data_IF_168204652402
#
_entry.id   IF_168204652402
#
_cell.length_a   1.000
_cell.length_b   1.000
_cell.length_c   1.000
_cell.angle_alpha   90.00
_cell.angle_beta   90.00
_cell.angle_gamma   90.00
#
_symmetry.space_group_name_H-M   'P 1'
#
loop_
_entity.id
_entity.type
_entity.pdbx_description
1 polymer ?
#
# COMPACT_ATOMS: atom_id res chain seq x y z
N UNK A 1 -2.48 -3.41 18.46
CA UNK A 1 -3.09 -3.15 17.52
C UNK A 1 -4.22 -1.53 17.32
N UNK A 2 -5.38 -1.76 18.37
CA UNK A 2 -6.30 -0.71 18.14
C UNK A 2 -5.52 0.87 18.34
N UNK A 3 -4.59 1.37 19.07
CA UNK A 3 -4.23 2.57 18.80
C UNK A 3 -3.79 2.69 17.19
N UNK A 4 -2.61 1.77 17.20
CA UNK A 4 -2.35 2.10 15.77
C UNK A 4 -3.47 2.28 14.75
N UNK A 5 -4.83 1.55 14.32
CA UNK A 5 -6.01 1.39 13.73
C UNK A 5 -6.55 3.45 13.92
N UNK A 6 -6.59 3.55 14.83
CA UNK A 6 -7.38 4.91 15.74
C UNK A 6 -6.38 5.91 15.07
N UNK A 7 -5.08 5.93 15.31
CA UNK A 7 -4.81 7.11 14.40
C UNK A 7 -4.19 7.16 12.74
N UNK A 8 -4.31 5.38 12.08
CA UNK A 8 -4.47 5.51 10.90
C UNK A 8 -5.48 5.61 10.44
N UNK A 9 -6.80 5.81 11.04
CA UNK A 9 -8.12 5.88 10.59
C UNK A 9 -8.83 7.50 10.70
N UNK A 10 -7.71 8.35 12.00
CA UNK A 10 -8.00 9.34 11.61
C UNK A 10 -7.01 10.14 10.96
N UNK A 11 -6.27 9.43 11.02
CA UNK A 11 -5.30 10.25 9.57
C UNK A 11 -6.14 10.21 8.31
N UNK A 12 -6.89 9.18 7.92
CA UNK A 12 -7.39 9.02 6.81
C UNK A 12 -8.87 9.47 6.56
N UNK A 13 -9.17 9.83 7.61
CA UNK A 13 -10.53 10.81 7.41
C UNK A 13 -10.22 12.33 7.27
N UNK A 14 -9.07 12.84 8.61
CA UNK A 14 -8.69 14.14 8.78
C UNK A 14 -8.52 14.34 6.92
N UNK A 15 -7.76 13.51 6.19
CA UNK A 15 -7.25 13.74 4.90
C UNK A 15 -8.07 13.62 3.95
N UNK A 16 -9.39 12.90 3.98
CA UNK A 16 -10.86 12.76 3.53
C UNK A 16 -11.36 14.24 3.53
N UNK A 17 -11.40 14.76 4.95
CA UNK A 17 -11.87 16.11 5.21
C UNK A 17 -11.39 17.00 4.31
N UNK A 18 -10.31 17.35 4.60
CA UNK A 18 -9.08 18.18 4.24
C UNK A 18 -8.89 18.22 2.77
N UNK A 19 -9.06 17.14 1.85
CA UNK A 19 -9.31 17.12 0.95
C UNK A 19 -10.56 17.55 0.09
N UNK A 20 -11.37 17.18 0.56
CA UNK A 20 -13.22 17.60 0.08
C UNK A 20 -13.32 19.09 0.50
N UNK A 21 -13.17 19.80 1.81
CA UNK A 21 -12.92 20.95 1.52
C UNK A 21 -12.16 21.99 0.96
N UNK A 22 -11.12 21.64 1.26
CA UNK A 22 -10.15 22.47 0.77
C UNK A 22 -9.05 22.35 -0.65
N UNK A 23 -9.69 21.16 -0.96
CA UNK A 23 -8.82 20.52 -2.45
C UNK A 23 -7.11 20.20 -2.12
N UNK A 24 -6.88 19.89 -0.87
CA UNK A 24 -5.47 19.71 -0.45
C UNK A 24 -5.47 18.31 -1.22
N UNK A 25 -4.14 17.71 -1.36
CA UNK A 25 -3.55 16.03 -1.58
C UNK A 25 -2.77 15.87 -0.37
N UNK A 26 -2.30 16.71 0.83
CA UNK A 26 -1.10 16.54 2.13
C UNK A 26 -0.03 15.30 1.29
N UNK A 27 0.21 15.30 0.44
CA UNK A 27 1.33 14.21 0.17
C UNK A 27 0.77 12.64 -0.41
N UNK A 28 -0.93 12.11 -0.16
CA UNK A 28 -1.33 11.10 -0.20
C UNK A 28 -2.31 10.93 0.70
N UNK A 29 -3.50 10.14 0.52
CA UNK A 29 -4.29 9.64 1.16
C UNK A 29 -3.81 9.04 2.58
N UNK A 30 -3.26 8.08 2.30
CA UNK A 30 -2.69 7.01 3.15
C UNK A 30 -1.53 7.57 3.75
N UNK A 31 -0.75 8.32 3.51
CA UNK A 31 1.13 9.08 3.57
C UNK A 31 0.86 9.40 4.96
N UNK A 32 -0.43 10.16 5.28
CA UNK A 32 -0.42 10.87 6.92
C UNK A 32 -0.03 10.08 7.98
N UNK A 33 -1.84 9.03 7.72
CA UNK A 33 -1.78 8.29 8.91
C UNK A 33 -0.71 7.12 9.04
N UNK A 34 -0.24 6.21 7.98
CA UNK A 34 0.65 5.32 8.19
C UNK A 34 2.05 5.93 8.43
N UNK A 35 2.12 7.57 8.24
CA UNK A 35 3.53 8.35 8.48
C UNK A 35 3.71 7.58 9.86
N UNK A 36 2.46 8.72 10.92
CA UNK A 36 2.38 8.68 12.05
C UNK A 36 2.40 7.78 13.30
N UNK A 37 1.91 6.39 12.32
CA UNK A 37 2.13 5.35 13.60
C UNK A 37 3.28 4.67 12.62
N UNK A 38 3.83 5.11 11.91
CA UNK A 38 5.39 4.55 11.75
C UNK A 38 6.27 4.96 12.68
N UNK A 39 6.32 6.64 12.50
CA UNK A 39 7.17 7.23 13.51
C UNK A 39 7.20 6.80 15.11
N UNK A 40 5.80 6.46 15.23
CA UNK A 40 5.40 6.31 16.56
C UNK A 40 6.37 5.28 16.88
N UNK A 41 6.25 4.10 15.73
CA UNK A 41 6.68 2.43 16.21
C UNK A 41 8.31 2.86 15.85
N UNK A 42 8.71 3.71 15.26
CA UNK A 42 10.35 3.68 14.90
C UNK A 42 10.78 4.84 14.64
N UNK A 43 11.51 6.26 15.60
CA UNK A 43 11.55 7.62 14.76
C UNK A 43 12.71 7.92 14.00
N UNK A 44 13.52 6.98 13.62
CA UNK A 44 14.08 6.70 12.76
C UNK A 44 13.87 7.03 11.13
N UNK A 45 12.29 6.40 11.20
CA UNK A 45 11.40 6.43 10.44
C UNK A 45 10.69 7.82 9.52
N UNK A 46 10.63 9.10 10.20
CA UNK A 46 10.76 10.51 10.07
C UNK A 46 12.02 11.16 9.57
N UNK A 47 12.75 10.80 9.80
CA UNK A 47 14.06 11.56 8.76
C UNK A 47 14.31 10.88 7.79
N UNK A 48 14.07 9.13 7.66
CA UNK A 48 13.85 8.59 6.27
C UNK A 48 13.46 9.03 5.32
N UNK A 49 12.21 9.04 6.04
CA UNK A 49 11.07 9.75 4.88
C UNK A 49 11.14 11.12 4.28
N UNK A 50 11.23 12.03 4.93
CA UNK A 50 11.64 13.12 5.05
C UNK A 50 12.43 13.73 3.87
N UNK A 51 13.99 12.87 4.07
CA UNK A 51 15.32 12.48 3.70
C UNK A 51 14.63 11.89 2.15
N UNK A 52 14.05 10.88 1.25
CA UNK A 52 13.45 9.65 0.61
C UNK A 52 12.63 10.42 -0.11
N UNK A 53 11.75 11.62 0.54
CA UNK A 53 10.93 12.27 -0.31
C UNK A 53 11.53 13.56 -1.11
N UNK A 54 13.08 14.32 -0.30
CA UNK A 54 12.89 15.12 -1.08
C UNK A 54 14.08 14.88 -2.37
N UNK A 55 14.58 13.41 -1.96
CA UNK A 55 15.65 13.16 -2.84
C UNK A 55 14.48 12.43 -4.11
N UNK A 56 13.35 11.72 -3.83
CA UNK A 56 12.61 11.26 -4.96
C UNK A 56 11.96 12.76 -5.62
N UNK A 57 11.96 13.43 -4.83
CA UNK A 57 11.22 14.86 -5.85
C UNK A 57 12.35 15.49 -6.75
N UNK A 58 13.45 15.51 -6.30
CA UNK A 58 14.51 16.34 -7.03
C UNK A 58 14.83 15.14 -8.15
N UNK A 59 14.79 13.86 -8.10
CA UNK A 59 15.02 13.02 -8.64
C UNK A 59 14.24 13.17 -9.92
N UNK A 60 12.79 13.00 -9.49
CA UNK A 60 11.43 13.33 -10.48
C UNK A 60 11.83 14.65 -11.88
N UNK A 61 12.53 15.85 -10.72
CA UNK A 61 12.21 16.56 -11.28
C UNK A 61 13.51 16.92 -12.64
N UNK A 62 14.28 16.13 -12.14
CA UNK A 62 15.62 15.92 -12.95
C UNK A 62 15.08 14.62 -14.41
N UNK A 63 14.30 13.83 -13.98
CA UNK A 63 13.60 12.97 -14.79
C UNK A 63 12.69 13.99 -15.78
N UNK A 64 12.07 14.44 -15.49
CA UNK A 64 11.25 14.83 -16.14
C UNK A 64 11.58 16.62 -17.12
N UNK A 65 12.70 17.21 -16.60
CA UNK A 65 13.84 18.05 -17.49
C UNK A 65 14.47 17.39 -18.59
N UNK A 66 14.60 16.32 -18.55
CA UNK A 66 15.42 15.34 -19.67
C UNK A 66 14.62 13.98 -20.19
N UNK A 67 13.50 13.99 -19.68
CA UNK A 67 12.97 12.62 -20.42
C UNK A 67 11.12 13.66 -20.40
N UNK A 68 10.52 12.90 -21.46
CA UNK A 68 9.19 13.45 -21.56
C UNK A 68 7.67 12.91 -20.90
N UNK A 69 8.52 12.31 -19.43
CA UNK A 69 7.87 11.27 -18.67
C UNK A 69 6.56 12.07 -17.95
N UNK A 70 5.17 11.69 -17.89
CA UNK A 70 4.37 12.99 -17.63
C UNK A 70 2.86 11.69 -17.37
N UNK A 71 2.32 11.81 -16.15
CA UNK A 71 1.07 10.99 -15.85
C UNK A 71 1.67 9.92 -15.03
N UNK A 72 0.98 8.71 -15.66
CA UNK A 72 1.56 7.36 -14.87
C UNK A 72 2.95 7.27 -14.78
N UNK A 73 3.39 7.50 -16.16
CA UNK A 73 5.25 6.97 -15.60
C UNK A 73 5.49 7.62 -14.86
N UNK A 74 5.86 8.79 -14.51
CA UNK A 74 5.94 9.41 -13.83
C UNK A 74 5.86 9.43 -12.06
N UNK A 75 4.66 8.56 -11.88
CA UNK A 75 4.10 7.91 -10.70
C UNK A 75 4.62 6.81 -11.20
N UNK A 76 5.27 5.74 -11.71
CA UNK A 76 6.15 4.72 -11.67
C UNK A 76 7.22 5.03 -11.23
N UNK A 77 8.12 6.09 -11.64
CA UNK A 77 9.40 6.53 -11.60
C UNK A 77 9.38 6.82 -10.13
N UNK A 78 8.71 7.60 -9.80
CA UNK A 78 8.26 7.96 -8.51
C UNK A 78 8.37 6.86 -7.26
N UNK A 79 7.87 6.45 -7.60
CA UNK A 79 7.74 5.15 -6.70
C UNK A 79 9.02 4.00 -6.45
N UNK A 80 9.72 4.01 -7.82
CA UNK A 80 11.02 3.67 -8.30
C UNK A 80 11.91 3.80 -7.34
N UNK A 81 12.26 5.48 -8.02
CA UNK A 81 13.31 6.50 -7.14
C UNK A 81 12.89 6.55 -5.53
N UNK A 82 11.94 6.50 -4.83
CA UNK A 82 11.24 6.48 -4.00
C UNK A 82 11.23 5.34 -3.19
N UNK A 83 11.52 4.13 -3.10
CA UNK A 83 11.70 2.84 -3.34
C UNK A 83 13.41 2.31 -2.84
N UNK A 84 14.16 2.79 -3.75
CA UNK A 84 15.26 2.61 -3.78
C UNK A 84 15.89 3.71 -3.30
N UNK A 85 15.89 4.70 -2.57
CA UNK A 85 16.85 5.51 -2.33
C UNK A 85 16.45 5.27 -0.83
N UNK A 86 15.64 4.73 0.32
CA UNK A 86 14.99 4.47 1.29
C UNK A 86 16.33 2.83 1.44
N UNK A 87 16.08 2.64 0.49
CA UNK A 87 17.29 1.01 0.87
C UNK A 87 18.56 1.69 0.55
N UNK A 88 19.03 2.50 -0.31
CA UNK A 88 20.06 2.75 -0.58
C UNK A 88 20.92 3.33 0.92
N UNK A 89 20.14 4.42 1.46
CA UNK A 89 19.99 5.06 2.68
C UNK A 89 20.24 4.28 4.27
N UNK A 90 19.50 3.02 3.73
CA UNK A 90 19.55 2.25 5.05
C UNK A 90 20.27 1.34 4.90
N UNK A 91 21.22 0.79 3.87
CA UNK A 91 22.54 0.27 3.43
C UNK A 91 23.71 1.12 3.60
N UNK A 92 23.82 2.44 3.93
CA UNK A 92 24.36 2.73 3.91
C UNK A 92 25.00 3.32 5.36
N UNK A 93 23.05 3.57 6.32
CA UNK A 93 23.60 3.50 7.41
C UNK A 93 23.37 1.81 8.42
N UNK A 94 23.36 0.61 8.04
CA UNK A 94 23.42 -0.35 8.32
C UNK A 94 24.85 -0.37 8.98
N UNK A 95 25.78 -0.11 8.93
CA UNK A 95 26.83 -0.10 9.30
C UNK A 95 26.83 0.65 10.42
N UNK A 96 26.38 1.79 10.64
CA UNK A 96 26.31 3.02 11.64
C UNK A 96 25.56 2.70 12.62
N UNK A 97 24.14 1.99 12.31
CA UNK A 97 22.82 1.90 13.28
C UNK A 97 22.48 0.93 13.71
N UNK A 98 23.13 -0.81 13.45
CA UNK A 98 23.19 -1.81 13.31
C UNK A 98 21.96 -2.55 13.29
N UNK A 99 21.31 -3.41 14.06
CA UNK A 99 19.84 -4.14 13.97
C UNK A 99 18.59 -3.45 14.15
N UNK A 100 18.60 -2.53 14.63
CA UNK A 100 17.49 -1.25 15.18
C UNK A 100 16.81 -1.28 13.91
N UNK A 101 17.47 -1.34 12.63
CA UNK A 101 16.79 -0.75 11.43
C UNK A 101 15.94 -1.82 10.80
N UNK A 102 15.97 -2.94 11.34
CA UNK A 102 15.66 -4.11 10.81
C UNK A 102 13.99 -4.45 10.59
N UNK A 103 13.18 -4.08 11.01
CA UNK A 103 11.97 -4.32 11.33
C UNK A 103 10.70 -3.69 10.69
N UNK A 104 11.37 -2.21 10.40
CA UNK A 104 9.84 -1.23 10.57
C UNK A 104 9.75 -0.67 8.13
N UNK A 105 10.69 -1.06 7.52
CA UNK A 105 11.21 -0.26 6.67
C UNK A 105 10.13 -0.65 5.48
N UNK A 106 9.62 -1.81 5.15
CA UNK A 106 9.02 -1.96 3.79
C UNK A 106 7.74 -1.03 3.20
N UNK A 107 7.09 -0.95 4.16
CA UNK A 107 5.66 -0.28 3.49
C UNK A 107 5.54 0.77 3.48
N UNK A 108 7.11 1.76 4.18
CA UNK A 108 7.16 3.19 4.56
C UNK A 108 7.95 3.14 3.74
N UNK A 109 9.21 2.69 2.91
CA UNK A 109 9.57 2.60 1.26
C UNK A 109 9.03 3.07 0.38
N UNK A 110 8.31 3.26 0.30
CA UNK A 110 6.54 3.59 -1.11
C UNK A 110 6.05 5.20 -0.98
N UNK A 111 6.14 5.26 0.33
CA UNK A 111 5.35 6.34 1.03
C UNK A 111 6.23 7.93 0.38
N UNK A 112 7.47 7.65 0.49
CA UNK A 112 8.40 9.06 0.04
C UNK A 112 8.04 9.23 -1.43
N UNK A 113 7.63 7.98 -2.48
CA UNK A 113 7.68 7.98 -3.60
C UNK A 113 6.31 8.91 -4.23
N UNK A 114 5.03 8.29 -3.04
CA UNK A 114 3.82 8.44 -3.23
C UNK A 114 3.80 10.02 -3.07
N UNK A 115 4.56 10.73 -2.16
CA UNK A 115 4.54 12.24 -1.61
C UNK A 115 5.03 13.11 -2.80
N UNK A 116 6.51 12.69 -2.67
CA UNK A 116 7.53 13.18 -4.17
C UNK A 116 6.19 13.40 -5.34
N UNK A 117 5.75 12.17 -5.90
CA UNK A 117 4.84 12.58 -6.88
C UNK A 117 3.83 13.71 -6.69
N UNK A 118 2.94 13.48 -5.39
CA UNK A 118 2.19 14.04 -5.34
C UNK A 118 1.73 15.76 -5.07
N UNK A 119 3.41 16.19 -4.35
CA UNK A 119 3.64 17.32 -4.53
C UNK A 119 4.05 18.11 -6.13
N UNK A 120 4.55 17.19 -6.78
CA UNK A 120 4.69 17.30 -8.46
C UNK A 120 3.61 17.75 -8.93
N UNK A 121 2.33 17.21 -8.78
CA UNK A 121 1.15 17.59 -9.38
C UNK A 121 0.58 18.50 -8.53
N UNK A 122 0.97 19.28 -7.56
CA UNK A 122 0.49 20.78 -6.87
C UNK A 122 1.56 21.71 -7.41
N UNK A 123 0.29 22.51 -7.92
CA UNK A 123 0.74 24.27 -8.45
C UNK A 123 1.26 24.67 -7.25
N UNK A 124 2.87 24.95 -7.39
CA UNK A 124 3.90 25.76 -6.44
C UNK A 124 2.95 26.57 -5.66
N UNK A 125 2.38 27.53 -5.82
CA UNK A 125 1.45 28.24 -4.63
C UNK A 125 -0.10 27.56 -4.04
N UNK A 126 0.29 26.52 -4.23
CA UNK A 126 0.16 25.91 -3.05
C UNK A 126 0.42 24.29 -2.01
N UNK A 127 1.73 24.62 -2.42
CA UNK A 127 2.27 23.74 -2.20
C UNK A 127 2.87 23.85 -0.29
N UNK A 128 2.87 24.80 -0.50
CA UNK A 128 3.32 25.49 1.21
C UNK A 128 2.13 25.48 2.14
N UNK A 129 0.77 25.37 1.72
CA UNK A 129 -0.36 25.36 2.13
C UNK A 129 -0.15 24.01 2.83
N UNK A 130 -0.46 23.13 1.39
CA UNK A 130 -0.52 21.65 1.62
C UNK A 130 0.32 20.55 2.50
N UNK A 131 2.08 21.11 2.73
CA UNK A 131 2.32 20.99 3.42
C UNK A 131 2.14 21.18 4.76
N UNK A 132 1.92 22.63 5.47
CA UNK A 132 1.28 22.86 6.82
C UNK A 132 0.12 22.20 7.11
N UNK A 133 -0.42 21.67 6.39
CA UNK A 133 -2.12 20.98 6.54
C UNK A 133 -1.72 19.51 6.51
N UNK A 134 -0.57 19.30 5.82
CA UNK A 134 -0.16 17.92 6.21
C UNK A 134 0.75 17.85 7.64
N UNK A 135 1.29 18.69 8.04
CA UNK A 135 2.80 18.65 9.07
C UNK A 135 1.17 19.05 10.72
N UNK A 136 0.44 19.57 10.20
CA UNK A 136 -0.33 20.15 11.14
C UNK A 136 -0.96 18.63 11.50
N UNK A 137 -1.88 18.24 10.60
CA UNK A 137 -2.54 17.23 11.05
C UNK A 137 -1.73 15.65 11.54
N UNK A 138 -0.29 15.51 10.96
CA UNK A 138 0.70 14.72 11.16
C UNK A 138 1.28 15.08 12.84
N UNK A 139 1.44 16.24 13.29
CA UNK A 139 1.76 16.86 14.76
C UNK A 139 0.70 16.28 15.54
N UNK A 140 -0.96 16.29 15.01
CA UNK A 140 -1.76 16.11 16.07
C UNK A 140 -1.36 14.90 16.63
N UNK A 141 -1.57 13.83 15.33
CA UNK A 141 -1.21 12.32 15.30
C UNK A 141 -0.44 11.78 16.24
N UNK A 142 0.96 12.60 16.17
CA UNK A 142 1.80 12.40 16.73
C UNK A 142 1.59 12.41 18.33
N UNK A 143 1.11 13.99 18.88
CA UNK A 143 0.66 14.07 20.10
C UNK A 143 -0.31 13.13 20.39
N UNK A 144 -1.26 12.48 19.69
CA UNK A 144 -2.72 11.40 20.03
C UNK A 144 -2.05 10.11 20.40
N UNK A 145 -1.10 9.66 19.68
CA UNK A 145 -0.31 8.43 19.88
C UNK A 145 0.19 8.47 20.89
N UNK A 146 1.28 9.01 21.14
CA UNK A 146 1.91 10.06 22.08
C UNK A 146 1.31 9.53 23.78
N UNK A 147 0.04 10.39 23.98
CA UNK A 147 -0.99 10.42 25.36
C UNK A 147 -1.53 9.28 24.80
N UNK A 148 -1.60 8.35 23.77
CA UNK A 148 -2.37 7.34 24.39
C UNK A 148 -1.79 5.80 24.19
N UNK A 149 -0.61 6.26 24.19
CA UNK A 149 0.39 4.89 24.68
C UNK A 149 1.35 5.67 25.89
N UNK A 150 0.32 4.64 26.88
CA UNK A 150 0.54 4.94 28.21
C UNK A 150 0.27 3.37 29.00
N UNK A 151 1.38 3.28 30.53
CA UNK A 151 0.71 2.36 31.06
C UNK A 151 -0.52 1.86 31.59
N UNK A 152 -1.62 3.23 31.60
CA UNK A 152 -3.15 2.80 32.14
C UNK A 152 -3.56 2.08 30.66
N UNK A 153 -3.06 3.07 29.45
CA UNK A 153 -4.06 2.20 28.71
C UNK A 153 -3.78 1.08 27.83
N UNK A 154 -2.52 0.59 28.17
CA UNK A 154 -1.90 -1.07 27.96
C UNK A 154 -3.08 -1.86 28.55
N UNK A 155 -3.37 -1.44 29.69
CA UNK A 155 -3.62 -2.33 30.70
C UNK A 155 -5.35 -2.65 30.19
N UNK A 156 -6.13 -2.05 29.66
CA UNK A 156 -7.12 -1.76 28.78
C UNK A 156 -7.26 -2.62 27.54
N UNK A 157 -6.25 -2.01 26.80
CA UNK A 157 -6.18 -1.93 25.13
C UNK A 157 -4.82 -3.42 24.45
N UNK A 158 -4.02 -3.39 25.28
CA UNK A 158 -2.63 -3.79 25.09
C UNK A 158 -2.74 -5.20 24.29
N UNK A 159 -3.40 -6.05 25.35
CA UNK A 159 -4.01 -7.51 24.91
C UNK A 159 -4.97 -7.95 23.73
N UNK A 160 -6.18 -7.17 23.88
CA UNK A 160 -7.17 -7.44 22.85
C UNK A 160 -6.97 -8.08 21.59
N UNK A 161 -5.51 -7.43 21.29
CA UNK A 161 -5.53 -7.21 19.72
C UNK A 161 -3.55 -7.61 19.56
N UNK A 162 -3.42 -7.83 18.70
CA UNK A 162 -1.87 -8.02 18.03
C UNK A 162 -1.08 -6.63 18.67
N UNK A 163 -0.30 -6.55 19.27
CA UNK A 163 0.94 -5.65 19.74
C UNK A 163 1.13 -4.83 18.18
N UNK A 164 1.05 -3.34 18.44
CA UNK A 164 1.56 -3.07 17.44
C UNK A 164 2.47 -1.78 17.63
N UNK A 165 2.09 -0.32 18.34
CA UNK A 165 2.51 0.56 19.13
C UNK A 165 2.72 0.43 20.99
N UNK A 166 2.22 -1.26 21.35
CA UNK A 166 2.84 -1.51 22.50
C UNK A 166 3.34 -2.93 22.49
N UNK A 167 4.25 -2.81 21.38
CA UNK A 167 5.12 -3.73 21.05
C UNK A 167 6.46 -3.07 21.74
N UNK A 168 7.29 -4.12 22.09
CA UNK A 168 8.55 -4.21 22.53
C UNK A 168 9.69 -3.58 21.98
N UNK A 169 9.36 -3.35 20.54
CA UNK A 169 9.95 -3.07 19.10
C UNK A 169 9.11 -1.81 18.46
N UNK A 170 8.27 -1.13 19.62
CA UNK A 170 7.97 0.18 19.77
C UNK A 170 8.41 0.87 20.17
N UNK A 171 9.78 2.36 20.13
CA UNK A 171 10.32 3.16 20.56
C UNK A 171 9.27 4.08 21.53
N UNK A 172 7.96 4.60 21.13
CA UNK A 172 6.98 4.89 22.07
C UNK A 172 6.71 4.06 23.04
N UNK A 173 6.60 2.72 22.43
CA UNK A 173 6.10 1.91 24.42
C UNK A 173 7.28 1.79 25.19
N UNK A 174 8.89 1.44 24.45
CA UNK A 174 9.46 1.19 25.56
C UNK A 174 9.87 2.88 26.20
N UNK A 175 10.07 3.96 25.82
CA UNK A 175 9.94 5.17 26.61
C UNK A 175 9.02 5.38 27.45
N UNK A 176 8.17 5.03 27.18
CA UNK A 176 6.89 5.16 28.15
C UNK A 176 6.43 4.26 29.09
N UNK A 177 7.46 2.94 29.21
CA UNK A 177 7.18 1.81 30.04
C UNK A 177 5.78 1.27 29.66
N UNK A 178 5.30 1.16 28.22
CA UNK A 178 3.91 0.87 27.90
C UNK A 178 4.02 -0.34 27.29
N UNK A 179 4.91 -1.40 27.17
CA UNK A 179 5.19 -3.10 26.29
C UNK A 179 4.58 -3.82 27.38
N UNK A 180 3.90 -4.44 25.96
CA UNK A 180 3.38 -5.39 26.05
C UNK A 180 4.10 -6.25 25.56
N UNK A 181 4.27 -7.78 26.61
CA UNK A 181 5.31 -8.97 26.01
C UNK A 181 4.65 -9.61 24.65
N UNK A 182 5.72 -9.61 23.68
CA UNK A 182 5.55 -10.47 22.58
C UNK A 182 6.79 -10.90 21.57
N UNK A 183 6.31 -12.02 21.58
CA UNK A 183 7.39 -12.73 20.34
C UNK A 183 8.32 -12.01 19.32
N UNK A 184 9.36 -11.78 19.47
CA UNK A 184 9.94 -11.16 17.85
C UNK A 184 9.83 -12.41 16.54
N UNK A 185 8.97 -11.41 15.85
CA UNK A 185 8.37 -12.08 14.38
C UNK A 185 9.85 -12.26 13.85
N UNK A 186 9.87 -13.53 12.98
CA UNK A 186 11.32 -13.36 12.17
C UNK A 186 11.24 -12.54 10.70
N UNK A 187 12.27 -12.46 10.66
CA UNK A 187 12.42 -11.43 9.04
C UNK A 187 11.69 -12.61 8.01
N UNK A 188 10.80 -12.53 6.87
CA UNK A 188 10.83 -13.42 5.76
C UNK A 188 11.40 -13.15 4.61
N UNK A 189 11.27 -12.25 4.58
CA UNK A 189 12.33 -12.19 3.29
C UNK A 189 13.31 -10.60 3.66
N UNK A 190 14.86 -11.07 3.39
CA UNK A 190 15.84 -9.79 3.55
C UNK A 190 14.95 -8.69 2.61
N UNK A 191 15.48 -7.24 3.05
CA UNK A 191 15.18 -6.57 2.44
C UNK A 191 15.16 -6.02 0.65
N UNK A 192 16.46 -6.23 0.81
CA UNK A 192 16.87 -6.01 -0.91
C UNK A 192 15.89 -7.44 -1.86
N UNK A 193 15.91 -8.25 -1.04
CA UNK A 193 15.07 -9.43 -2.10
C UNK A 193 13.54 -8.39 -2.36
N UNK A 194 12.86 -8.06 -0.89
CA UNK A 194 12.03 -7.68 -1.24
C UNK A 194 11.63 -6.51 -1.99
N UNK A 195 12.68 -5.68 -2.14
CA UNK A 195 12.88 -4.60 -3.43
C UNK A 195 12.73 -5.20 -4.28
N UNK A 196 13.69 -6.24 -4.86
CA UNK A 196 13.62 -6.62 -6.50
C UNK A 196 12.22 -7.49 -6.52
N UNK A 197 11.51 -7.94 -5.49
CA UNK A 197 10.44 -8.48 -5.73
C UNK A 197 9.40 -7.19 -6.01
N UNK A 198 9.15 -6.04 -5.88
CA UNK A 198 8.09 -4.81 -5.79
C UNK A 198 9.09 -4.20 -7.04
N UNK A 199 9.97 -4.10 -7.60
CA UNK A 199 10.73 -4.05 -8.85
C UNK A 199 10.29 -4.98 -10.25
N UNK A 200 10.33 -6.44 -10.00
CA UNK A 200 9.77 -7.13 -10.63
C UNK A 200 8.03 -7.26 -10.90
N UNK A 201 7.30 -7.03 -9.74
CA UNK A 201 5.93 -6.53 -9.31
C UNK A 201 5.63 -5.53 -10.61
N UNK A 202 6.29 -4.44 -10.53
CA UNK A 202 6.01 -3.23 -11.43
C UNK A 202 6.50 -3.47 -12.42
N UNK A 203 7.25 -4.38 -12.59
CA UNK A 203 7.09 -4.35 -14.54
C UNK A 203 6.78 -5.83 -14.87
N UNK A 204 5.82 -6.43 -14.14
CA UNK A 204 5.04 -7.41 -14.75
C UNK A 204 3.50 -6.81 -14.75
N UNK A 205 3.50 -5.96 -13.67
CA UNK A 205 1.90 -4.91 -13.82
C UNK A 205 1.88 -4.01 -14.62
N UNK A 206 3.11 -3.43 -14.85
CA UNK A 206 3.08 -2.57 -16.42
C UNK A 206 2.83 -2.85 -17.65
N UNK A 207 3.40 -4.03 -18.20
CA UNK A 207 3.50 -5.14 -18.60
C UNK A 207 1.87 -5.72 -19.24
N UNK A 208 1.27 -6.09 -17.95
CA UNK A 208 0.10 -6.55 -18.00
C UNK A 208 -0.94 -4.92 -17.99
N UNK A 209 -0.50 -3.71 -17.77
CA UNK A 209 -1.29 -2.93 -18.14
C UNK A 209 -1.30 -2.07 -19.61
N UNK A 210 0.11 -2.10 -19.79
CA UNK A 210 -0.04 -2.01 -21.68
C UNK A 210 -0.69 -2.76 -22.67
N UNK A 211 -0.99 -4.02 -22.14
CA UNK A 211 -1.51 -5.19 -23.02
C UNK A 211 -3.54 -5.23 -22.71
N UNK A 212 -3.20 -4.85 -21.16
CA UNK A 212 -4.80 -5.17 -21.05
C UNK A 212 -5.66 -3.79 -20.44
N UNK A 213 -4.55 -2.98 -20.01
CA UNK A 213 -5.01 -1.50 -20.11
C UNK A 213 -5.81 -1.21 -18.52
N UNK A 214 -5.90 -2.44 -18.07
CA UNK A 214 -6.22 -2.05 -16.50
C UNK A 214 -5.45 -1.93 -15.40
N UNK A 215 -5.72 -1.28 -14.35
CA UNK A 215 -5.01 -1.45 -13.50
C UNK A 215 -5.20 -1.82 -11.99
N UNK A 216 -4.43 -3.11 -11.69
CA UNK A 216 -4.06 -4.34 -11.04
C UNK A 216 -3.82 -4.14 -10.11
N UNK A 217 -3.35 -2.90 -9.17
CA UNK A 217 -2.70 -2.44 -7.93
C UNK A 217 -1.37 -2.83 -7.29
N UNK A 218 -0.82 -2.80 -7.75
CA UNK A 218 1.25 -3.20 -8.07
C UNK A 218 1.37 -3.46 -6.62
N UNK A 219 1.56 -2.59 -6.20
CA UNK A 219 2.11 -2.72 -4.85
C UNK A 219 1.38 -3.46 -3.98
N UNK A 220 0.53 -3.50 -3.69
CA UNK A 220 -0.62 -4.43 -2.99
C UNK A 220 -0.28 -5.78 -3.35
N UNK A 221 -0.21 -6.72 -4.43
CA UNK A 221 0.03 -7.75 -4.91
C UNK A 221 1.70 -8.12 -4.17
N UNK A 222 2.70 -7.38 -4.46
CA UNK A 222 3.74 -7.68 -3.91
C UNK A 222 3.59 -8.42 -2.60
N UNK A 223 3.27 -6.53 -1.85
CA UNK A 223 2.70 -6.86 -0.42
C UNK A 223 2.24 -8.16 0.01
N UNK A 224 0.99 -8.50 -0.68
CA UNK A 224 0.36 -9.76 -0.46
C UNK A 224 0.78 -10.94 -0.46
N UNK A 225 1.88 -10.97 -1.46
CA UNK A 225 2.58 -11.88 -1.69
C UNK A 225 4.07 -12.32 -0.38
N UNK A 226 3.86 -11.43 0.28
CA UNK A 226 4.80 -11.51 1.81
C UNK A 226 3.98 -12.10 2.34
N UNK A 227 2.63 -11.09 2.67
CA UNK A 227 2.21 -11.65 3.67
C UNK A 227 0.97 -13.37 3.32
N UNK A 228 1.48 -13.87 2.15
CA UNK A 228 1.36 -14.97 2.19
C UNK A 228 1.54 -16.22 3.08
N UNK A 229 3.34 -15.70 2.88
CA UNK A 229 4.48 -16.73 3.75
C UNK A 229 4.28 -16.55 4.76
N UNK A 230 3.99 -15.27 5.72
CA UNK A 230 3.54 -15.02 6.85
C UNK A 230 2.61 -15.89 7.18
N UNK A 231 0.94 -16.01 7.03
CA UNK A 231 0.05 -16.19 7.32
C UNK A 231 -0.96 -16.60 6.62
N UNK A 232 -1.79 -17.08 6.23
CA UNK A 232 -2.61 -17.76 5.30
C UNK A 232 -3.53 -16.87 5.46
N UNK A 233 -3.82 -16.88 6.80
CA UNK A 233 -5.14 -15.68 7.94
C UNK A 233 -4.96 -14.33 7.54
N UNK A 234 -3.69 -13.74 6.81
CA UNK A 234 -3.63 -12.68 6.38
C UNK A 234 -4.45 -12.16 5.04
N UNK A 235 -4.52 -13.39 4.13
CA UNK A 235 -4.93 -13.36 2.88
C UNK A 235 -6.41 -13.77 2.98
N UNK A 236 -6.95 -14.61 3.56
CA UNK A 236 -8.71 -14.12 4.17
C UNK A 236 -8.90 -13.52 4.54
N UNK A 237 -7.97 -12.64 5.78
CA UNK A 237 -8.38 -11.10 6.36
C UNK A 237 -8.43 -10.40 5.43
N UNK A 238 -7.69 -10.22 4.30
CA UNK A 238 -7.32 -9.57 3.21
C UNK A 238 -8.80 -9.25 1.69
N UNK A 239 -9.12 -10.69 1.63
CA UNK A 239 -10.48 -11.22 0.72
C UNK A 239 -11.68 -10.40 1.83
N UNK A 240 -11.76 -10.65 3.20
CA UNK A 240 -12.78 -11.05 3.80
C UNK A 240 -13.50 -8.92 3.75
N UNK A 241 -11.39 -8.41 4.19
CA UNK A 241 -11.83 -6.91 3.76
C UNK A 241 -12.35 -6.09 2.31
N UNK A 242 -11.48 -6.95 1.59
CA UNK A 242 -11.84 -6.24 0.27
C UNK A 242 -13.06 -6.03 -0.17
N UNK A 243 -13.97 -7.46 0.16
CA UNK A 243 -15.32 -7.25 -0.06
C UNK A 243 -16.20 -6.53 1.15
N UNK A 244 -15.74 -6.44 2.01
CA UNK A 244 -16.49 -5.39 3.18
C UNK A 244 -16.18 -4.15 2.29
N UNK A 245 -15.19 -3.71 2.12
CA UNK A 245 -14.90 -2.28 2.15
C UNK A 245 -15.18 -1.60 0.31
N UNK A 246 -15.30 -2.49 -0.45
CA UNK A 246 -15.59 -2.61 -2.08
C UNK A 246 -17.65 -2.50 -1.44
N UNK A 247 -17.90 -3.30 -0.78
CA UNK A 247 -19.33 -2.38 -0.45
C UNK A 247 -19.78 -1.30 0.23
N UNK A 248 -18.71 -1.00 1.02
CA UNK A 248 -18.77 -0.12 1.91
C UNK A 248 -18.55 1.23 0.60
N UNK A 249 -17.40 0.85 0.00
CA UNK A 249 -17.50 1.90 -0.93
C UNK A 249 -18.39 2.32 -1.89
N UNK A 250 -18.91 1.08 -2.64
CA UNK A 250 -20.22 1.22 -3.84
C UNK A 250 -21.26 1.73 -2.81
N UNK A 251 -21.72 1.70 -2.06
CA UNK A 251 -22.73 2.28 -1.03
C UNK A 251 -22.45 3.64 -0.80
N UNK A 252 -21.39 3.91 -0.15
CA UNK A 252 -20.98 5.52 -0.10
C UNK A 252 -21.07 6.14 -1.33
N UNK A 253 -20.29 5.96 -2.40
CA UNK A 253 -20.33 6.59 -3.45
C UNK A 253 -22.29 6.95 -4.00
N UNK A 254 -22.86 5.91 -4.19
CA UNK A 254 -24.10 5.98 -4.61
C UNK A 254 -25.14 7.43 -4.13
N UNK A 255 -24.78 6.80 -2.10
CA UNK A 255 -25.41 7.89 -1.50
C UNK A 255 -25.03 9.01 -1.76
N UNK A 256 -23.84 9.47 -1.26
CA UNK A 256 -23.03 10.82 -1.91
C UNK A 256 -22.45 11.31 -2.79
N UNK A 257 -22.64 10.45 -3.47
CA UNK A 257 -21.69 10.84 -4.72
C UNK A 257 -20.00 11.10 -4.87
N UNK A 258 -19.21 11.01 -3.47
CA UNK A 258 -18.29 11.03 -3.27
C UNK A 258 -17.42 10.18 -4.02
N UNK A 259 -15.95 11.08 -4.56
CA UNK A 259 -15.51 9.97 -5.72
C UNK A 259 -13.71 10.77 -5.33
N UNK A 260 -12.93 10.05 -6.10
CA UNK A 260 -11.80 9.92 -5.56
C UNK A 260 -10.72 9.76 -4.31
N UNK A 261 -9.61 10.66 -4.04
CA UNK A 261 -9.43 9.99 -3.16
C UNK A 261 -10.12 10.36 -1.47
N UNK A 262 -11.17 11.20 -1.35
CA UNK A 262 -11.77 11.13 -0.49
C UNK A 262 -12.48 9.83 -0.08
N UNK A 263 -13.01 9.26 -1.36
CA UNK A 263 -13.44 7.35 -1.30
C UNK A 263 -12.79 6.52 -0.81
N UNK A 264 -11.29 7.08 -1.63
CA UNK A 264 -10.40 5.93 -1.30
C UNK A 264 -10.15 6.27 0.59
N UNK A 265 -10.06 7.52 1.01
CA UNK A 265 -9.51 7.40 2.53
C UNK A 265 -10.19 7.03 3.23
N UNK A 266 -11.90 7.21 2.91
CA UNK A 266 -13.02 6.76 4.05
C UNK A 266 -12.81 5.00 3.43
N UNK A 267 -13.29 4.35 2.78
CA UNK A 267 -12.88 2.80 2.11
C UNK A 267 -12.21 2.21 3.16
N UNK A 268 -10.84 2.66 2.80
CA UNK A 268 -9.75 2.57 3.49
C UNK A 268 -9.74 2.64 5.10
N UNK A 269 -10.23 3.93 5.51
CA UNK A 269 -10.52 3.99 7.31
C UNK A 269 -11.78 2.85 7.66
N UNK A 270 -12.84 2.27 7.07
CA UNK A 270 -13.64 1.57 6.96
C UNK A 270 -12.89 -0.46 6.86
N UNK A 271 -12.27 -0.39 6.08
CA UNK A 271 -11.26 -1.20 6.16
C UNK A 271 -10.47 -1.58 7.34
N UNK A 272 -9.96 -0.88 7.64
CA UNK A 272 -8.98 -0.72 9.23
C UNK A 272 -10.03 -0.91 10.46
N UNK A 273 -11.16 -0.52 10.26
CA UNK A 273 -12.32 -0.66 11.73
C UNK A 273 -12.58 -1.68 11.59
N UNK A 274 -13.39 -2.28 10.54
CA UNK A 274 -13.48 -3.77 10.26
C UNK A 274 -12.36 -4.50 10.43
N UNK A 275 -11.06 -4.49 10.34
CA UNK A 275 -9.72 -5.39 10.87
C UNK A 275 -9.92 -5.88 12.29
N UNK A 276 -10.49 -4.72 12.78
CA UNK A 276 -9.63 -4.52 14.53
C UNK A 276 -10.84 -6.17 14.85
N UNK A 277 -12.63 -5.99 14.65
CA UNK A 277 -13.09 -7.59 15.50
C UNK A 277 -12.40 -8.69 14.72
N UNK A 278 -12.37 -8.80 13.40
CA UNK A 278 -11.77 -10.21 12.79
C UNK A 278 -10.03 -10.45 12.97
N UNK A 279 -9.37 -9.36 13.63
CA UNK A 279 -7.93 -10.13 14.13
C UNK A 279 -8.40 -10.08 15.61
N UNK A 280 -9.86 -10.10 16.46
CA UNK A 280 -9.59 -11.02 17.43
C UNK A 280 -10.45 -12.17 17.46
N UNK A 281 -10.79 -12.53 16.37
CA UNK A 281 -11.16 -13.47 16.27
C UNK A 281 -10.45 -14.89 15.31
N UNK A 282 -9.78 -13.97 14.78
CA UNK A 282 -8.43 -14.98 13.70
C UNK A 282 -6.83 -15.13 14.23
N UNK A 283 -6.65 -15.69 13.68
CA UNK A 283 -5.00 -16.37 14.86
C UNK A 283 -3.94 -15.52 13.90
N UNK A 284 -4.30 -14.26 13.50
CA UNK A 284 -3.47 -13.54 13.45
C UNK A 284 -2.24 -12.63 14.31
N UNK A 285 -0.85 -12.88 14.73
CA UNK A 285 0.16 -12.59 15.39
C UNK A 285 0.37 -11.51 14.74
N UNK A 286 0.39 -10.89 13.74
CA UNK A 286 1.53 -10.07 13.58
C UNK A 286 0.37 -8.62 13.14
N UNK A 287 0.19 -7.89 14.06
CA UNK A 287 -0.51 -6.80 13.87
C UNK A 287 -0.19 -5.44 12.97
N UNK A 288 0.94 -5.36 12.85
CA UNK A 288 1.34 -4.33 12.03
C UNK A 288 1.06 -5.05 10.81
N UNK A 289 1.23 -6.28 10.43
CA UNK A 289 0.89 -6.82 9.00
C UNK A 289 -0.73 -6.48 8.73
N UNK A 290 -1.84 -6.79 10.12
CA UNK A 290 -2.75 -6.73 9.55
C UNK A 290 -3.58 -6.02 9.37
N UNK A 291 -2.84 -4.59 9.89
CA UNK A 291 -3.06 -3.00 9.66
C UNK A 291 -2.90 -2.90 7.69
N UNK A 292 -1.76 -3.23 7.88
CA UNK A 292 -1.54 -3.05 5.96
C UNK A 292 -2.50 -3.84 5.40
N UNK A 293 -2.72 -4.77 5.40
CA UNK A 293 -3.83 -5.76 5.08
C UNK A 293 -4.89 -5.48 4.91
N UNK A 294 -5.41 -4.33 5.71
CA UNK A 294 -6.58 -3.58 5.28
C UNK A 294 -6.04 -2.58 4.90
N UNK A 295 -5.12 -1.50 4.96
CA UNK A 295 -5.26 -0.43 3.85
C UNK A 295 -5.00 -1.41 2.30
N UNK A 296 -4.01 -2.05 1.71
CA UNK A 296 -4.41 -2.73 0.69
C UNK A 296 -5.22 -3.23 -0.07
N UNK A 297 -6.42 -3.57 1.23
CA UNK A 297 -7.65 -4.13 0.52
C UNK A 297 -8.45 -2.75 0.37
N UNK A 298 -8.86 -1.64 1.43
CA UNK A 298 -9.24 -0.47 1.07
C UNK A 298 -8.88 0.35 0.21
N UNK A 299 -7.80 0.10 -0.52
CA UNK A 299 -7.27 1.09 -1.68
C UNK A 299 -7.61 0.07 -2.99
N UNK A 300 -7.70 -1.25 -3.45
CA UNK A 300 -8.06 -2.09 -3.77
C UNK A 300 -9.33 -2.34 -4.23
N UNK A 301 -10.59 -1.76 -2.83
CA UNK A 301 -11.63 -1.98 -2.91
C UNK A 301 -11.84 -0.91 -3.56
N UNK A 302 -11.20 0.27 -3.87
CA UNK A 302 -11.79 1.57 -4.41
C UNK A 302 -11.18 1.55 -5.82
N UNK A 303 -9.97 0.19 -6.21
CA UNK A 303 -9.30 0.08 -7.71
C UNK A 303 -10.47 -0.58 -8.23
N UNK A 304 -11.15 -1.56 -7.17
CA UNK A 304 -12.43 -2.39 -8.27
C UNK A 304 -13.34 -0.83 -8.83
N UNK A 305 -13.93 -0.09 -7.63
CA UNK A 305 -15.01 0.61 -8.19
C UNK A 305 -14.73 1.35 -8.96
N UNK A 306 -13.75 1.98 -9.26
CA UNK A 306 -13.37 2.84 -10.29
C UNK A 306 -13.20 1.97 -11.84
N UNK A 307 -13.14 1.03 -11.76
CA UNK A 307 -12.77 -0.07 -13.16
C UNK A 307 -14.37 -0.25 -13.61
N UNK A 308 -14.28 -0.16 -14.80
CA UNK A 308 -15.51 -0.32 -15.75
C UNK A 308 -16.03 -1.54 -15.57
N UNK A 309 -17.48 -1.46 -15.41
CA UNK A 309 -18.14 -2.67 -15.03
C UNK A 309 -17.65 -3.88 -16.06
N UNK A 310 -17.33 -3.79 -16.89
CA UNK A 310 -16.80 -4.33 -18.48
C UNK A 310 -15.89 -5.01 -18.08
N UNK A 311 -15.00 -4.27 -17.56
CA UNK A 311 -13.35 -4.87 -17.47
C UNK A 311 -12.98 -5.28 -16.00
N UNK A 312 -14.42 -5.30 -14.92
CA UNK A 312 -13.71 -6.14 -13.83
C UNK A 312 -13.43 -7.50 -13.78
N UNK A 313 -14.21 -8.08 -14.64
CA UNK A 313 -13.77 -9.69 -14.59
C UNK A 313 -12.62 -9.31 -15.26
N UNK A 314 -11.69 -9.12 -16.17
CA UNK A 314 -11.00 -9.05 -16.38
C UNK A 314 -9.47 -8.74 -16.04
N UNK A 315 -9.81 -7.30 -14.79
CA UNK A 315 -8.98 -7.36 -13.41
C UNK A 315 -8.86 -8.08 -12.63
N UNK A 316 -9.99 -8.96 -11.94
CA UNK A 316 -9.80 -10.11 -10.94
C UNK A 316 -8.55 -11.00 -11.72
N UNK A 317 -9.44 -11.54 -12.85
CA UNK A 317 -8.41 -12.86 -13.10
C UNK A 317 -7.09 -12.14 -13.10
N UNK A 318 -7.11 -10.94 -13.92
CA UNK A 318 -5.63 -10.36 -13.83
C UNK A 318 -4.49 -10.51 -12.63
N UNK A 319 -5.35 -9.79 -11.58
CA UNK A 319 -4.95 -9.82 -9.86
C UNK A 319 -4.43 -11.13 -9.83
N UNK A 320 -5.21 -12.35 -9.84
CA UNK A 320 -4.81 -13.66 -9.57
C UNK A 320 -3.71 -13.99 -10.61
N UNK A 321 -3.78 -13.76 -12.11
CA UNK A 321 -2.48 -14.29 -12.56
C UNK A 321 -0.84 -13.76 -12.58
N UNK A 322 -1.31 -12.23 -12.02
CA UNK A 322 0.03 -11.58 -11.39
C UNK A 322 0.58 -11.77 -10.06
N UNK A 323 -0.47 -12.22 -9.12
CA UNK A 323 -0.05 -12.89 -7.83
C UNK A 323 0.07 -14.42 -7.68
N UNK A 324 0.39 -14.49 -8.56
CA UNK A 324 0.70 -16.18 -9.08
C UNK A 324 2.31 -16.14 -8.81
N UNK A 325 2.92 -15.70 -9.91
CA UNK A 325 4.22 -15.84 -10.48
C UNK A 325 5.05 -14.57 -9.03
N UNK A 326 4.44 -13.51 -8.48
CA UNK A 326 5.03 -13.13 -7.66
C UNK A 326 5.39 -13.93 -6.53
N UNK A 327 4.10 -14.52 -5.82
CA UNK A 327 4.27 -15.22 -4.56
C UNK A 327 4.98 -16.49 -5.06
N UNK A 328 5.25 -17.26 -6.15
CA UNK A 328 6.53 -18.29 -6.64
C UNK A 328 7.73 -17.27 -6.21
N UNK A 329 7.90 -16.23 -6.50
CA UNK A 329 8.92 -15.65 -6.57
C UNK A 329 9.37 -15.42 -5.04
N UNK A 330 8.20 -14.74 -4.33
CA UNK A 330 8.55 -14.28 -2.77
C UNK A 330 8.82 -16.21 -2.47
N UNK A 331 8.12 -16.93 -2.09
CA UNK A 331 8.48 -18.39 -1.98
C UNK A 331 10.02 -19.01 -2.45
N UNK A 332 10.29 -18.32 -3.65
CA UNK A 332 11.92 -19.06 -3.69
C UNK A 332 12.78 -17.91 -3.11
N UNK A 333 12.27 -16.56 -2.62
CA UNK A 333 13.78 -15.34 -2.05
C UNK A 333 13.75 -16.49 -0.10
N UNK A 334 12.19 -16.11 -0.21
CA UNK A 334 11.77 -15.74 1.72
C UNK A 334 11.46 -17.40 2.14
N UNK A 335 11.57 -17.31 3.31
CA UNK A 335 11.48 -18.54 4.19
C UNK A 335 10.04 -18.02 4.90
N UNK A 336 9.04 -18.73 4.26
CA UNK A 336 7.81 -19.00 4.51
C UNK A 336 7.86 -19.90 6.17
N UNK A 337 7.02 -19.23 7.24
CA UNK A 337 6.23 -19.88 8.14
C UNK A 337 5.71 -20.84 8.37
N UNK A 338 5.48 -21.41 9.68
CA UNK A 338 4.46 -22.48 9.69
C UNK A 338 3.19 -22.58 9.27
N UNK A 339 2.47 -20.95 9.65
CA UNK A 339 1.06 -20.99 9.23
C UNK A 339 1.18 -19.83 7.90
N UNK A 340 2.23 -19.65 6.90
CA UNK A 340 1.90 -19.78 5.65
C UNK A 340 0.94 -20.27 4.72
N UNK A 341 0.50 -19.82 3.88
CA UNK A 341 -0.53 -20.16 2.68
C UNK A 341 0.14 -21.80 2.02
N UNK A 342 1.98 -21.11 1.57
CA UNK A 342 2.35 -22.42 1.37
C UNK A 342 3.96 -22.35 2.28
N UNK A 343 3.94 -23.67 2.75
CA UNK A 343 4.78 -23.68 3.64
C UNK A 343 6.26 -24.18 3.12
N UNK A 344 5.95 -24.83 1.93
CA UNK A 344 7.20 -25.31 1.10
C UNK A 344 6.84 -25.59 0.00
N UNK A 345 7.77 -25.35 -1.45
CA UNK A 345 7.69 -25.49 -2.37
C UNK A 345 8.22 -27.16 -2.96
N UNK A 346 7.67 -27.67 -2.88
CA UNK A 346 7.51 -28.80 -3.45
C UNK A 346 6.58 -29.17 -4.85
N UNK A 347 7.12 -30.28 -5.55
CA UNK A 347 6.58 -30.39 -6.76
C UNK A 347 4.92 -30.40 -7.16
N UNK A 348 4.32 -30.52 -6.20
CA UNK A 348 3.14 -30.48 -6.33
C UNK A 348 2.22 -29.22 -6.30
N UNK A 349 3.31 -28.72 -5.48
CA UNK A 349 2.59 -27.09 -4.72
C UNK A 349 2.66 -25.94 -6.04
N UNK A 350 4.25 -26.62 -6.37
CA UNK A 350 4.55 -25.43 -7.60
C UNK A 350 3.60 -25.96 -8.70
N UNK A 351 3.67 -26.74 -9.02
CA UNK A 351 2.54 -27.33 -10.03
C UNK A 351 1.64 -26.52 -10.16
N UNK A 352 0.44 -27.15 -9.01
CA UNK A 352 -1.02 -26.44 -8.86
C UNK A 352 -0.98 -24.67 -8.64
N UNK A 353 0.26 -24.09 -8.36
CA UNK A 353 0.36 -22.99 -8.51
C UNK A 353 0.72 -22.66 -9.45
N UNK A 354 1.55 -23.58 -10.46
CA UNK A 354 1.83 -22.33 -11.89
C UNK A 354 0.30 -23.01 -12.62
N UNK A 355 -0.48 -24.12 -12.72
CA UNK A 355 -1.70 -24.52 -12.96
C UNK A 355 -3.11 -23.25 -12.63
N UNK A 356 -2.94 -23.15 -11.71
CA UNK A 356 -3.80 -21.62 -10.82
C UNK A 356 -3.26 -20.11 -12.14
N UNK A 357 -2.07 -20.13 -12.01
CA UNK A 357 -1.87 -19.18 -12.87
C UNK A 357 -1.86 -18.81 -14.17
N UNK A 358 -1.62 -20.57 -14.77
CA UNK A 358 -2.31 -20.05 -16.60
C UNK A 358 -3.57 -19.86 -16.67
N UNK A 359 -4.56 -20.98 -15.68
CA UNK A 359 -5.84 -20.50 -15.38
C UNK A 359 -6.29 -19.30 -15.79
N UNK A 360 -5.94 -18.84 -14.58
CA UNK A 360 -6.13 -17.12 -13.82
C UNK A 360 -6.37 -16.26 -15.61
N UNK A 361 -4.45 -16.67 -16.06
CA UNK A 361 -4.36 -15.40 -17.07
C UNK A 361 -4.90 -15.90 -18.58
N UNK A 362 -5.12 -17.55 -18.89
CA UNK A 362 -6.45 -17.56 -19.50
C UNK A 362 -8.00 -17.16 -19.78
N UNK A 363 -7.95 -16.94 -18.31
CA UNK A 363 -9.31 -16.53 -17.83
C UNK A 363 -9.08 -15.08 -18.17
N UNK A 364 -8.12 -14.41 -18.19
CA UNK A 364 -7.91 -12.64 -18.39
C UNK A 364 -7.78 -12.39 -20.26
N UNK A 365 -7.55 -13.36 -20.87
CA UNK A 365 -7.48 -13.20 -22.25
C UNK A 365 -8.84 -13.84 -22.88
N UNK A 366 -9.56 -14.58 -22.05
CA UNK A 366 -11.16 -14.65 -22.22
C UNK A 366 -12.04 -14.06 -21.99
N UNK A 367 -11.69 -12.91 -20.73
CA UNK A 367 -12.69 -11.77 -20.39
C UNK A 367 -12.08 -10.18 -21.22
N UNK A 368 -10.75 -10.19 -21.62
CA UNK A 368 -10.34 -9.06 -22.12
C UNK A 368 -11.27 -8.93 -23.40
N UNK A 369 -11.64 -6.92 -23.43
CA UNK A 369 -12.24 -6.42 -24.09
C UNK A 369 -11.54 -5.89 -25.26
N UNK A 370 -11.70 -6.02 -26.54
CA UNK A 370 -10.57 -5.52 -27.62
C UNK A 370 -10.89 -4.11 -27.19
N UNK A 371 -9.89 -3.74 -27.36
CA UNK A 371 -10.06 -1.83 -27.52
C UNK A 371 -9.65 -1.37 -29.00
N UNK A 372 -10.36 -0.93 -29.33
CA UNK A 372 -10.36 0.04 -30.79
C UNK A 372 -8.39 0.07 -30.98
N UNK A 373 -7.60 0.06 -32.16
CA UNK A 373 -6.61 0.09 -32.01
C UNK A 373 -6.60 1.55 -32.41
N UNK A 374 -5.18 2.18 -32.32
CA UNK A 374 -4.82 3.57 -32.95
C UNK A 374 -5.36 4.37 -34.12
N UNK A 375 -5.20 3.23 -34.82
CA UNK A 375 -5.48 3.86 -36.36
C UNK A 375 -7.26 3.07 -36.61
N UNK A 376 -8.32 2.44 -36.34
CA UNK A 376 -9.29 2.40 -35.95
C UNK A 376 -10.22 3.84 -35.66
N UNK A 377 -9.31 4.07 -34.14
CA UNK A 377 -10.30 5.40 -33.77
C UNK A 377 -9.50 6.68 -34.22
N UNK A 378 -8.74 6.65 -34.93
CA UNK A 378 -7.92 7.46 -36.11
C UNK A 378 -8.45 7.80 -37.21
N UNK A 379 -8.93 6.53 -38.06
CA UNK A 379 -9.97 6.61 -39.20
C UNK A 379 -11.66 7.06 -39.13
N UNK A 380 -11.89 6.59 -37.65
CA UNK A 380 -13.35 7.13 -36.84
C UNK A 380 -13.58 8.53 -36.49
N UNK A 381 -12.21 8.94 -36.47
CA UNK A 381 -12.34 10.26 -35.64
C UNK A 381 -12.59 11.69 -36.42
N UNK A 382 -12.82 12.99 -36.33
CA UNK A 382 -12.90 13.76 -36.90
C UNK A 382 -12.03 14.24 -38.05
N UNK A 383 -10.62 13.81 -37.26
CA UNK A 383 -9.22 14.34 -37.40
C UNK A 383 -8.85 13.50 -38.86
N UNK A 384 -9.24 12.52 -39.34
CA UNK A 384 -8.95 11.31 -40.14
C UNK A 384 -9.49 12.08 -41.66
N UNK A 385 -9.75 13.21 -41.90
CA UNK A 385 -10.27 14.23 -43.11
C UNK A 385 -11.03 13.11 -43.72
N UNK A 386 -11.93 11.95 -43.65
CA UNK A 386 -13.07 11.60 -44.00
C UNK A 386 -14.40 11.97 -44.05
N UNK A 387 -14.70 12.68 -45.13
CA UNK A 387 -15.79 13.16 -45.39
C UNK A 387 -16.83 12.81 -44.13
N UNK A 388 -17.40 13.13 -43.30
CA UNK A 388 -18.66 12.39 -42.33
C UNK A 388 -19.72 12.51 -43.28
N UNK A 389 -19.85 10.94 -43.23
CA UNK A 389 -20.97 10.49 -43.72
C UNK A 389 -22.32 10.12 -42.89
#
# INVERSE_FOLDING_TARGET
MLVAVLLAVLGLVGVAVVTQRYGLRLGGTITVGVLAVYTLKNVVMLPVFVLSTLIAFVGLWLLKQRTLLYGRDELVAAILIGSAVPLAILLALTGLVGDRLREVVFIGSILPGLAAYNYHQLKPEYRLQDVGAMVGLYAALLVLGWLLVSPSTVQLLGSPTPSVLFAETADVAVLRDATVPSTTEPVIIPRAQVVVLLLVGMGLAEAARSRFGVRPGIISLALLSVYALVSAWLVVLYVVLLFGAFLFVELLNRETLLYGRVLIGLGTAFALVLAVPLTVYSPVTRGLSAVFVAILAGVNAYNRHVTPAVDRKTRTALVVALFVPLFLLALFVGDPTADGLVTALTLPTGFGLAVLGVVALALTYAFDVPRPDDEAVFEGSVLSGGDGA
#
